data_IF_598377795656
#
_entry.id   IF_598377795656
#
_cell.length_a   1.000
_cell.length_b   1.000
_cell.length_c   1.000
_cell.angle_alpha   90.00
_cell.angle_beta   90.00
_cell.angle_gamma   90.00
#
_symmetry.space_group_name_H-M   'P 1'
#
loop_
_entity.id
_entity.type
_entity.pdbx_description
1 polymer ?
#
# COMPACT_ATOMS: atom_id res chain seq x y z
N UNK A 1 -8.41 -19.70 -30.77
CA UNK A 1 -6.99 -19.65 -31.74
C UNK A 1 -7.15 -18.72 -32.10
N UNK A 2 -7.02 -17.70 -32.55
CA UNK A 2 -6.92 -16.60 -33.51
C UNK A 2 -6.07 -16.86 -34.66
N UNK A 3 -6.58 -17.09 -35.89
CA UNK A 3 -5.97 -17.63 -37.38
C UNK A 3 -5.08 -17.03 -37.36
N UNK A 4 -3.95 -17.10 -37.99
CA UNK A 4 -2.75 -16.24 -38.66
C UNK A 4 -3.36 -14.93 -40.01
N UNK A 5 -4.03 -15.67 -40.58
CA UNK A 5 -4.64 -14.98 -41.53
C UNK A 5 -5.06 -13.45 -40.94
N UNK A 6 -6.16 -14.17 -40.06
CA UNK A 6 -6.55 -12.72 -39.17
C UNK A 6 -5.77 -11.50 -38.99
N UNK A 7 -4.65 -12.24 -38.27
CA UNK A 7 -3.75 -11.14 -38.11
C UNK A 7 -3.08 -10.08 -39.32
N UNK A 8 -3.42 -11.27 -40.44
CA UNK A 8 -2.00 -10.43 -41.55
C UNK A 8 -3.56 -9.32 -42.12
N UNK A 9 -4.57 -9.79 -42.25
CA UNK A 9 -5.78 -9.06 -42.56
C UNK A 9 -6.13 -7.77 -41.46
N UNK A 10 -5.74 -7.96 -40.14
CA UNK A 10 -5.86 -6.57 -39.43
C UNK A 10 -4.68 -5.75 -39.48
N UNK A 11 -3.82 -6.29 -40.01
CA UNK A 11 -2.23 -5.22 -40.43
C UNK A 11 -2.88 -4.68 -41.30
N UNK A 12 -3.08 -5.30 -42.13
CA UNK A 12 -3.45 -4.49 -43.91
C UNK A 12 -4.25 -3.60 -43.53
N UNK A 13 -5.43 -3.70 -42.94
CA UNK A 13 -6.31 -2.60 -43.05
C UNK A 13 -5.97 -1.39 -41.85
N UNK A 14 -5.14 -2.20 -40.65
CA UNK A 14 -4.51 -0.80 -40.04
C UNK A 14 -3.44 0.18 -40.86
N UNK A 15 -2.94 -0.58 -41.67
CA UNK A 15 -2.04 0.29 -42.98
C UNK A 15 -2.58 0.87 -43.89
N UNK A 16 -4.37 0.77 -44.06
CA UNK A 16 -5.00 1.22 -44.98
C UNK A 16 -5.54 2.27 -44.52
N UNK A 17 -6.18 2.22 -42.65
CA UNK A 17 -6.79 3.18 -41.93
C UNK A 17 -5.68 4.38 -41.70
N UNK A 18 -4.34 4.06 -41.44
CA UNK A 18 -3.40 4.95 -41.54
C UNK A 18 -3.12 6.04 -42.76
N UNK A 19 -3.39 5.37 -43.86
CA UNK A 19 -3.25 6.57 -44.59
C UNK A 19 -4.23 7.16 -44.93
N UNK A 20 -5.60 6.84 -44.46
CA UNK A 20 -6.90 7.84 -45.22
C UNK A 20 -6.91 8.64 -43.81
N UNK A 21 -6.93 8.18 -42.96
CA UNK A 21 -7.22 9.27 -41.67
C UNK A 21 -6.10 9.95 -40.84
N UNK A 22 -4.84 9.91 -41.39
CA UNK A 22 -3.25 10.26 -40.60
C UNK A 22 -2.97 9.74 -39.26
N UNK A 23 -3.01 11.22 -38.72
CA UNK A 23 -2.34 11.22 -36.69
C UNK A 23 -3.69 10.57 -36.70
N UNK A 24 -4.73 10.63 -36.53
CA UNK A 24 -5.88 10.48 -35.59
C UNK A 24 -6.14 8.82 -35.75
N UNK A 25 -5.60 8.21 -36.91
CA UNK A 25 -5.79 6.77 -36.99
C UNK A 25 -4.11 6.30 -35.93
N UNK A 26 -3.47 6.48 -36.29
CA UNK A 26 -2.08 6.25 -35.34
C UNK A 26 -2.63 6.69 -33.56
N UNK A 27 -3.11 7.66 -33.49
CA UNK A 27 -3.66 7.99 -31.85
C UNK A 27 -4.53 6.67 -31.47
N UNK A 28 -5.88 6.36 -32.27
CA UNK A 28 -6.72 5.38 -31.81
C UNK A 28 -5.81 3.89 -32.11
N UNK A 29 -4.76 3.82 -32.60
CA UNK A 29 -4.11 2.47 -32.49
C UNK A 29 -3.13 2.53 -30.76
N UNK A 30 -2.53 3.37 -31.45
CA UNK A 30 -1.49 3.78 -30.06
C UNK A 30 -2.33 3.66 -28.82
N UNK A 31 -3.45 4.37 -28.54
CA UNK A 31 -3.93 4.69 -27.01
C UNK A 31 -4.07 3.52 -26.60
N UNK A 32 -5.13 2.55 -27.10
CA UNK A 32 -6.06 1.14 -26.86
C UNK A 32 -4.46 0.40 -26.12
N UNK A 33 -3.41 0.68 -27.29
CA UNK A 33 -2.03 -0.32 -26.70
C UNK A 33 -1.44 -0.04 -25.41
N UNK A 34 -0.86 1.43 -25.60
CA UNK A 34 -0.80 2.25 -24.17
C UNK A 34 -1.35 1.74 -22.89
N UNK A 35 -3.06 2.11 -23.08
CA UNK A 35 -3.79 1.55 -21.88
C UNK A 35 -4.14 0.27 -21.42
N UNK A 36 -3.57 -1.05 -22.51
CA UNK A 36 -3.45 -2.24 -22.21
C UNK A 36 -2.23 -2.56 -21.37
N UNK A 37 -1.07 -2.01 -22.51
CA UNK A 37 -0.07 -1.74 -21.21
C UNK A 37 0.17 -1.94 -19.99
N UNK A 38 -0.54 -0.42 -19.63
CA UNK A 38 -0.14 0.09 -18.34
C UNK A 38 -1.13 -0.99 -17.31
N UNK A 39 -2.48 -1.22 -18.16
CA UNK A 39 -3.36 -2.42 -17.16
C UNK A 39 -2.94 -3.53 -16.70
N UNK A 40 -1.68 -3.90 -17.66
CA UNK A 40 -0.89 -5.42 -17.78
C UNK A 40 0.05 -5.10 -16.66
N UNK A 41 0.63 -3.99 -16.40
CA UNK A 41 1.77 -3.63 -15.91
C UNK A 41 0.93 -3.59 -14.40
N UNK A 42 0.32 -2.94 -13.86
CA UNK A 42 -0.43 -2.95 -13.32
C UNK A 42 -1.34 -4.16 -12.86
N UNK A 43 -1.75 -5.18 -13.17
CA UNK A 43 -2.43 -6.46 -13.11
C UNK A 43 -0.75 -7.61 -12.72
N UNK A 44 0.28 -7.51 -13.46
CA UNK A 44 1.62 -7.91 -12.69
C UNK A 44 1.75 -7.37 -11.19
N UNK A 45 2.16 -6.53 -11.12
CA UNK A 45 2.21 -5.47 -10.11
C UNK A 45 1.47 -6.31 -8.64
N UNK A 46 0.04 -6.27 -8.98
CA UNK A 46 -0.91 -6.95 -8.42
C UNK A 46 -0.66 -8.25 -8.21
N UNK A 47 -0.25 -9.35 -9.05
CA UNK A 47 0.03 -10.59 -8.89
C UNK A 47 1.65 -11.23 -8.63
N UNK A 48 2.40 -10.11 -8.45
CA UNK A 48 3.71 -10.47 -7.78
C UNK A 48 4.03 -9.79 -6.62
N UNK A 49 2.84 -9.21 -6.13
CA UNK A 49 2.77 -9.26 -4.87
C UNK A 49 2.36 -10.56 -3.85
N UNK A 50 3.76 -10.71 -3.30
CA UNK A 50 3.21 -11.97 -2.53
C UNK A 50 2.25 -11.73 -1.47
N UNK A 51 1.89 -13.39 -1.24
CA UNK A 51 0.68 -13.69 -0.25
C UNK A 51 0.71 -12.51 1.00
N UNK A 52 0.07 -11.83 1.28
CA UNK A 52 0.40 -10.75 2.28
C UNK A 52 0.01 -11.61 3.75
N UNK A 53 1.25 -12.22 4.73
CA UNK A 53 0.67 -12.99 5.68
C UNK A 53 -0.27 -12.22 6.81
N UNK A 54 -1.33 -12.37 6.95
CA UNK A 54 -2.43 -11.48 7.82
C UNK A 54 -2.50 -13.04 8.96
N UNK A 55 -1.49 -12.15 10.39
CA UNK A 55 -1.77 -12.73 11.60
C UNK A 55 -3.21 -12.43 11.82
N UNK A 56 -4.14 -13.54 13.12
CA UNK A 56 -5.19 -13.00 13.45
C UNK A 56 -5.44 -13.21 15.32
N UNK A 57 -4.14 -13.03 15.71
CA UNK A 57 -3.62 -12.56 16.81
C UNK A 57 -1.95 -12.16 17.38
N UNK A 58 -1.59 -11.07 18.50
CA UNK A 58 -0.80 -11.42 18.62
C UNK A 58 0.36 -12.08 19.09
N UNK A 59 -0.63 -13.03 19.53
CA UNK A 59 0.83 -14.68 20.07
C UNK A 59 0.63 -15.36 18.49
N UNK A 60 0.25 -15.14 17.37
CA UNK A 60 0.62 -15.91 16.49
C UNK A 60 1.56 -15.11 15.54
N UNK A 61 1.25 -13.57 15.88
CA UNK A 61 2.36 -13.10 15.00
C UNK A 61 3.80 -13.21 16.00
N UNK A 62 4.11 -13.03 16.99
CA UNK A 62 4.98 -13.38 18.29
C UNK A 62 5.76 -14.87 18.17
N UNK A 63 4.91 -15.82 17.72
CA UNK A 63 5.05 -17.30 17.60
C UNK A 63 5.89 -17.55 16.10
N UNK A 64 5.45 -16.67 15.35
CA UNK A 64 6.08 -16.43 13.51
C UNK A 64 6.88 -15.70 13.28
N UNK A 65 7.10 -14.87 14.02
CA UNK A 65 7.97 -13.60 14.01
C UNK A 65 9.22 -13.55 15.30
N UNK A 66 8.81 -13.90 16.24
CA UNK A 66 9.30 -13.87 17.55
C UNK A 66 9.08 -12.43 18.78
N UNK A 67 9.82 -12.21 19.59
CA UNK A 67 9.36 -10.87 20.22
C UNK A 67 9.66 -9.50 19.48
N UNK A 68 8.73 -8.55 18.92
CA UNK A 68 9.00 -7.09 18.84
C UNK A 68 9.98 -6.48 19.58
N UNK A 69 10.80 -5.61 18.72
CA UNK A 69 11.70 -4.45 19.26
C UNK A 69 11.07 -3.71 19.82
N UNK A 70 9.73 -3.55 19.63
CA UNK A 70 8.82 -2.48 19.72
C UNK A 70 7.62 -2.77 19.80
N UNK A 71 6.35 -2.42 20.68
CA UNK A 71 5.33 -2.48 20.49
C UNK A 71 4.82 -1.30 20.82
N UNK A 72 4.02 -0.55 19.99
CA UNK A 72 3.66 0.96 20.00
C UNK A 72 1.77 0.83 20.38
N UNK A 73 1.44 1.15 21.24
CA UNK A 73 0.15 1.14 21.70
C UNK A 73 -0.50 2.16 20.72
N UNK A 74 -1.51 1.93 19.57
CA UNK A 74 -2.31 3.19 19.34
C UNK A 74 -3.75 3.10 19.51
N UNK A 75 -4.53 2.91 20.45
CA UNK A 75 -5.59 2.99 21.76
C UNK A 75 -5.01 1.75 22.57
N UNK A 76 -5.03 2.43 24.27
CA UNK A 76 -4.89 1.75 25.43
C UNK A 76 -6.14 0.77 25.45
N UNK A 77 -7.12 0.97 25.23
CA UNK A 77 -8.28 -0.29 25.59
C UNK A 77 -8.11 -1.47 24.71
N UNK A 78 -7.41 -1.46 23.47
CA UNK A 78 -7.50 -2.28 22.17
C UNK A 78 -5.47 -3.00 22.70
N UNK A 79 -4.85 -2.34 23.57
CA UNK A 79 -3.43 -3.03 23.48
C UNK A 79 -3.11 -4.13 23.49
N UNK A 80 -4.08 -5.22 23.65
CA UNK A 80 -3.72 -6.27 23.86
C UNK A 80 -4.04 -7.24 22.60
N UNK A 81 -4.48 -6.75 21.16
CA UNK A 81 -5.39 -6.49 20.22
C UNK A 81 -4.40 -6.22 18.86
N UNK A 82 -4.04 -6.85 17.75
CA UNK A 82 -3.43 -6.45 16.63
C UNK A 82 -4.37 -5.01 15.84
N UNK A 83 -5.56 -4.82 16.10
CA UNK A 83 -5.81 -4.21 16.13
C UNK A 83 -5.48 -2.13 16.77
N UNK A 84 -5.24 -2.52 17.91
CA UNK A 84 -4.71 -1.67 18.78
C UNK A 84 -3.41 -1.05 18.95
N UNK A 85 -2.47 -2.14 18.39
CA UNK A 85 -0.98 -1.92 18.45
C UNK A 85 -0.53 -1.78 17.03
N UNK A 86 0.83 -1.58 16.91
CA UNK A 86 1.83 -1.62 15.64
C UNK A 86 2.86 -2.29 16.53
N UNK A 87 3.42 -3.65 16.25
CA UNK A 87 4.25 -4.24 16.36
C UNK A 87 5.38 -3.81 15.44
N UNK A 88 6.71 -3.59 16.22
CA UNK A 88 7.60 -3.40 15.15
C UNK A 88 9.03 -4.20 15.40
N UNK A 89 9.57 -5.29 14.05
CA UNK A 89 10.54 -6.04 14.30
C UNK A 89 11.89 -5.24 13.66
N UNK A 90 12.54 -4.81 14.25
CA UNK A 90 13.60 -3.85 13.91
C UNK A 90 14.73 -4.77 13.03
N UNK A 91 15.22 -5.77 13.62
CA UNK A 91 16.17 -7.00 13.46
C UNK A 91 15.85 -7.75 11.54
N UNK A 92 14.72 -7.93 11.54
CA UNK A 92 13.75 -8.24 10.16
C UNK A 92 13.37 -6.98 9.35
N UNK A 93 13.67 -6.25 10.21
CA UNK A 93 12.77 -4.71 9.12
C UNK A 93 11.27 -4.66 8.99
N UNK A 94 10.66 -5.28 9.46
CA UNK A 94 9.01 -5.53 9.47
C UNK A 94 8.15 -4.45 10.21
N UNK A 95 7.03 -4.38 10.26
CA UNK A 95 6.20 -3.84 10.76
C UNK A 95 4.76 -4.77 10.96
N UNK A 96 4.23 -5.27 11.76
CA UNK A 96 2.84 -6.14 11.51
C UNK A 96 2.29 -4.70 12.13
N UNK A 97 0.89 -4.36 11.05
CA UNK A 97 0.10 -3.35 11.61
C UNK A 97 -1.54 -4.27 11.45
N UNK A 98 -2.36 -4.30 11.95
CA UNK A 98 -3.70 -5.06 11.81
C UNK A 98 -3.56 -6.53 11.06
N UNK A 99 -2.67 -7.38 12.04
CA UNK A 99 -1.93 -8.33 11.51
C UNK A 99 -1.57 -8.61 9.71
N UNK A 100 -1.09 -7.43 9.32
CA UNK A 100 -0.59 -7.62 7.90
C UNK A 100 1.52 -7.19 8.07
N UNK A 101 1.81 -8.11 7.47
CA UNK A 101 3.31 -7.32 7.39
C UNK A 101 3.37 -6.25 6.44
N UNK A 102 4.66 -5.36 6.93
CA UNK A 102 4.75 -4.43 5.95
C UNK A 102 6.50 -4.31 5.88
N UNK A 103 7.39 -4.79 5.03
CA UNK A 103 8.65 -4.10 5.40
C UNK A 103 8.56 -3.02 5.35
N UNK A 104 10.01 -2.32 6.46
CA UNK A 104 10.28 -0.70 6.24
C UNK A 104 10.97 -0.51 4.80
N UNK A 105 11.08 -0.87 3.74
CA UNK A 105 11.16 -0.47 2.17
C UNK A 105 10.27 -0.13 1.95
N UNK A 106 8.83 -0.84 1.87
CA UNK A 106 7.42 0.01 1.46
C UNK A 106 6.67 0.91 2.02
N UNK A 107 7.38 1.41 2.95
CA UNK A 107 6.80 2.56 4.47
C UNK A 107 7.41 3.71 3.40
N UNK A 108 6.69 4.52 2.51
CA UNK A 108 7.40 6.10 2.04
C UNK A 108 7.38 7.03 3.08
N UNK A 109 5.84 6.96 3.90
CA UNK A 109 5.65 8.35 4.52
C UNK A 109 4.70 7.40 6.43
N UNK A 110 4.70 8.84 6.91
CA UNK A 110 4.08 8.69 8.49
C UNK A 110 3.79 10.28 8.72
N UNK A 111 2.70 10.22 8.67
CA UNK A 111 1.78 11.19 9.34
C UNK A 111 0.64 11.34 10.18
N UNK A 112 0.03 12.55 10.78
CA UNK A 112 -0.94 12.63 11.61
C UNK A 112 -2.07 13.79 10.99
N UNK A 113 -3.25 13.03 10.87
CA UNK A 113 -4.65 13.86 11.02
C UNK A 113 -5.65 13.72 11.90
N UNK A 114 -6.46 14.99 11.68
CA UNK A 114 -7.33 15.10 12.65
C UNK A 114 -8.49 14.23 11.83
N UNK A 115 -9.13 13.94 11.92
CA UNK A 115 -10.44 13.02 11.31
C UNK A 115 -11.83 14.42 12.13
N UNK A 116 -11.86 15.67 12.26
CA UNK A 116 -12.44 16.71 13.19
C UNK A 116 -13.40 17.20 11.86
N UNK A 117 -14.62 17.37 11.83
CA UNK A 117 -15.31 17.87 10.94
C UNK A 117 -16.13 19.12 11.37
N UNK A 118 -16.63 20.28 10.76
CA UNK A 118 -17.79 21.42 11.55
C UNK A 118 -18.33 20.95 12.51
N UNK A 119 -19.11 19.31 12.67
CA UNK A 119 -20.15 19.18 12.95
C UNK A 119 -19.84 17.75 14.52
N UNK A 120 -18.58 17.64 14.38
CA UNK A 120 -17.80 16.46 15.20
C UNK A 120 -16.49 17.01 15.66
N UNK A 121 -16.11 16.36 16.78
CA UNK A 121 -14.75 16.39 17.47
C UNK A 121 -14.39 14.30 16.99
N UNK A 122 -13.20 15.36 15.72
CA UNK A 122 -13.02 13.96 15.47
C UNK A 122 -11.65 12.82 16.41
N UNK A 123 -11.75 11.91 15.97
CA UNK A 123 -10.40 11.36 16.76
C UNK A 123 -8.90 11.88 15.66
N UNK A 124 -7.41 11.51 16.42
CA UNK A 124 -6.24 11.97 15.67
C UNK A 124 -6.29 10.12 14.75
N UNK A 125 -5.83 10.43 13.70
CA UNK A 125 -5.53 9.29 13.12
C UNK A 125 -3.65 9.59 12.90
N UNK A 126 -3.29 7.93 12.99
CA UNK A 126 -1.75 7.90 12.19
C UNK A 126 -1.68 7.22 11.03
N UNK A 127 -1.57 7.85 10.05
CA UNK A 127 -1.71 7.73 8.67
C UNK A 127 0.05 7.37 8.47
N UNK A 128 -0.31 5.72 8.12
CA UNK A 128 0.83 5.36 6.96
C UNK A 128 0.78 4.76 5.76
N UNK A 129 2.29 5.05 5.44
CA UNK A 129 1.54 5.45 3.32
C UNK A 129 2.84 4.41 2.93
N UNK A 130 1.57 3.38 2.80
CA UNK A 130 2.83 2.24 1.81
C UNK A 130 2.74 2.34 0.48
N UNK A 131 3.56 1.65 -0.01
CA UNK A 131 3.49 1.35 -1.67
C UNK A 131 2.42 1.22 -2.05
N UNK A 132 1.61 0.05 -1.96
CA UNK A 132 0.55 -0.31 -1.97
C UNK A 132 -1.14 0.03 -1.38
N UNK A 133 -1.05 0.95 -0.30
CA UNK A 133 -2.19 1.26 0.37
C UNK A 133 -1.84 2.43 1.35
N UNK A 134 -2.63 3.37 2.03
CA UNK A 134 -2.72 4.38 3.38
C UNK A 134 -3.28 3.75 4.32
N UNK A 135 -2.65 3.35 5.43
CA UNK A 135 -3.71 2.67 6.61
C UNK A 135 -3.57 4.20 7.35
N UNK A 136 -5.07 4.02 7.92
CA UNK A 136 -5.32 4.49 8.43
C UNK A 136 -5.98 3.99 10.30
N UNK A 137 -5.12 4.53 11.05
CA UNK A 137 -4.14 4.42 12.37
C UNK A 137 -5.64 5.18 13.24
N UNK A 138 -6.45 4.53 14.02
CA UNK A 138 -7.15 5.18 15.14
C UNK A 138 -6.45 5.45 16.46
N UNK A 139 -6.04 6.67 17.22
CA UNK A 139 -5.06 7.47 17.98
C UNK A 139 -5.88 7.62 19.34
N UNK A 140 -6.99 8.25 19.59
CA UNK A 140 -7.40 8.54 20.39
C UNK A 140 -7.89 10.49 20.02
N UNK A 141 -8.03 10.86 21.01
CA UNK A 141 -7.87 12.44 21.24
C UNK A 141 -7.22 13.35 21.23
N UNK A 142 -5.75 12.41 21.84
CA UNK A 142 -4.49 13.64 21.95
C UNK A 142 -3.77 13.81 21.03
N UNK A 143 -3.47 15.07 20.57
CA UNK A 143 -2.71 15.38 19.30
C UNK A 143 -0.99 15.22 19.61
N UNK A 144 -0.87 15.66 20.75
CA UNK A 144 0.49 15.41 20.97
C UNK A 144 0.95 13.86 21.05
N UNK A 145 -0.04 13.11 21.99
CA UNK A 145 0.27 11.49 21.45
C UNK A 145 0.58 11.29 20.50
N UNK A 146 -0.48 11.29 19.61
CA UNK A 146 -0.58 11.24 18.11
C UNK A 146 0.52 11.51 17.61
N UNK A 147 0.90 13.00 17.65
CA UNK A 147 2.60 13.15 16.67
C UNK A 147 3.80 12.48 17.50
N UNK A 148 3.65 11.95 18.65
CA UNK A 148 5.05 11.97 19.62
C UNK A 148 4.92 10.19 18.95
N UNK A 149 3.96 9.41 18.97
CA UNK A 149 4.16 7.73 18.14
C UNK A 149 3.88 8.48 16.36
N UNK A 150 3.78 9.15 15.90
CA UNK A 150 4.63 9.50 14.37
C UNK A 150 5.77 9.17 14.47
N UNK A 151 6.40 10.29 15.39
CA UNK A 151 7.65 10.69 15.35
C UNK A 151 8.47 9.35 16.00
N UNK A 152 8.12 8.62 16.89
CA UNK A 152 8.98 7.28 17.26
C UNK A 152 8.78 6.16 16.07
N UNK A 153 7.37 6.19 15.57
CA UNK A 153 7.95 5.10 14.37
C UNK A 153 8.45 5.33 13.51
N UNK A 154 8.69 7.24 13.07
CA UNK A 154 9.15 6.84 11.88
C UNK A 154 10.48 6.77 12.34
N UNK A 155 11.21 7.34 13.25
CA UNK A 155 12.45 7.06 13.84
C UNK A 155 13.20 5.61 13.92
N UNK A 156 12.15 4.80 14.50
CA UNK A 156 12.06 3.26 13.92
C UNK A 156 12.49 2.74 12.51
N UNK A 157 11.95 2.86 11.75
CA UNK A 157 11.01 2.83 10.73
C UNK A 157 12.39 3.33 9.59
N UNK A 158 12.92 4.45 9.67
CA UNK A 158 14.05 5.13 8.97
C UNK A 158 15.24 5.09 9.79
N UNK A 159 15.54 5.08 10.96
CA UNK A 159 16.90 5.30 11.61
C UNK A 159 17.31 3.88 11.63
N UNK A 160 16.43 2.61 11.70
CA UNK A 160 17.35 1.10 11.33
C UNK A 160 17.70 0.90 10.05
N UNK A 161 17.03 2.32 8.75
CA UNK A 161 17.97 1.78 7.85
C UNK A 161 19.27 2.52 7.06
N UNK A 162 19.95 3.12 8.53
CA UNK A 162 21.36 3.26 8.38
C UNK A 162 21.95 2.00 8.74
#
# INVERSE_FOLDING_TARGET
>A
MMNKRSWILAAVAALLLVEFLGFIALLILVFPLAYVVLRWKERRKAKEMPAQTVYRSLDEAVQALGEPTDTITLNATLGNELNGVILVYAAIRQLVVQGRVYPFASIRDISVVNSATPYYIGEYQLLVFTEEETLRLPVGYDNEYARNLAVRLWQQVKGSMR
#
